data_IF_743434489692
#
_entry.id   IF_743434489692
#
_cell.length_a   1.000
_cell.length_b   1.000
_cell.length_c   1.000
_cell.angle_alpha   90.00
_cell.angle_beta   90.00
_cell.angle_gamma   90.00
#
_symmetry.space_group_name_H-M   'P 1'
#
loop_
_entity.id
_entity.type
_entity.pdbx_description
1 polymer ?
#
# COMPACT_ATOMS: atom_id res chain seq x y z
N UNK A 1 7.99 -1.15 2.53
CA UNK A 1 7.07 -0.04 2.40
C UNK A 1 6.44 0.53 3.57
N UNK A 2 5.86 -0.40 4.91
CA UNK A 2 5.62 0.45 5.42
C UNK A 2 5.97 1.49 6.50
N UNK A 3 7.13 1.09 6.68
CA UNK A 3 8.40 1.87 7.72
C UNK A 3 8.59 3.32 6.70
N UNK A 4 8.73 3.40 5.13
CA UNK A 4 8.61 4.20 3.93
C UNK A 4 7.44 5.29 4.20
N UNK A 5 6.21 4.60 4.30
CA UNK A 5 5.06 5.76 4.31
C UNK A 5 5.05 6.23 5.80
N UNK A 6 5.20 6.25 6.66
CA UNK A 6 5.41 6.17 7.95
C UNK A 6 6.54 7.61 8.41
N UNK A 7 7.64 7.21 7.76
CA UNK A 7 8.47 8.31 7.30
C UNK A 7 7.80 9.54 6.51
N UNK A 8 7.02 9.14 5.50
CA UNK A 8 6.11 10.00 4.73
C UNK A 8 5.44 10.83 5.41
N UNK A 9 4.69 10.33 6.48
CA UNK A 9 3.46 11.08 7.56
C UNK A 9 4.20 11.82 8.38
N UNK A 10 5.17 11.47 8.58
CA UNK A 10 6.33 12.24 9.69
C UNK A 10 7.02 13.77 8.69
N UNK A 11 7.08 13.02 7.62
CA UNK A 11 7.25 14.75 6.70
C UNK A 11 6.39 15.27 6.33
N UNK A 12 5.22 14.85 5.81
CA UNK A 12 4.00 15.94 6.06
C UNK A 12 3.37 16.12 7.36
N UNK A 13 4.19 16.21 8.36
CA UNK A 13 3.82 16.66 10.07
C UNK A 13 2.22 15.81 10.60
N UNK A 14 1.89 14.65 9.81
CA UNK A 14 1.12 13.83 10.42
C UNK A 14 1.31 12.44 11.38
N UNK A 15 1.32 12.88 12.74
CA UNK A 15 1.64 11.12 13.55
C UNK A 15 1.10 10.44 12.85
N UNK A 16 1.81 9.04 13.21
CA UNK A 16 1.16 8.11 12.65
C UNK A 16 2.19 6.86 13.94
N UNK A 17 0.99 5.77 14.20
CA UNK A 17 1.28 4.65 14.79
C UNK A 17 1.48 3.82 13.78
N UNK A 18 2.61 2.63 13.77
CA UNK A 18 2.26 1.54 13.03
C UNK A 18 1.77 0.39 13.22
N UNK A 19 0.66 -0.44 13.18
CA UNK A 19 0.26 -1.53 13.40
C UNK A 19 -0.85 -1.05 15.00
N UNK A 20 -1.74 -0.38 14.91
CA UNK A 20 -2.36 -0.27 16.05
C UNK A 20 -2.88 -1.16 16.50
N UNK A 21 -2.96 -1.55 17.75
CA UNK A 21 -3.99 -2.40 18.28
C UNK A 21 -5.48 -1.73 18.85
N UNK A 22 -6.34 -2.78 18.52
CA UNK A 22 -7.64 -1.94 19.23
C UNK A 22 -8.31 -1.24 18.38
N UNK A 23 -8.54 -1.06 17.16
CA UNK A 23 -9.22 -0.22 16.17
C UNK A 23 -10.52 -1.28 15.96
N UNK A 24 -10.29 -2.66 15.68
CA UNK A 24 -11.12 -3.41 15.70
C UNK A 24 -11.56 -4.42 16.50
N UNK A 25 -12.99 -4.46 16.99
CA UNK A 25 -13.71 -5.12 18.07
C UNK A 25 -13.66 -6.88 17.81
N UNK A 26 -13.44 -7.55 16.49
CA UNK A 26 -13.32 -8.34 16.05
C UNK A 26 -12.01 -8.99 15.96
N UNK A 27 -11.12 -9.15 16.98
CA UNK A 27 -10.04 -10.09 17.46
C UNK A 27 -8.79 -9.00 16.45
N UNK A 28 -7.66 -10.23 16.17
CA UNK A 28 -6.23 -9.70 16.23
C UNK A 28 -6.26 -8.78 14.57
N UNK A 29 -7.24 -8.54 14.05
CA UNK A 29 -7.03 -7.62 12.68
C UNK A 29 -6.64 -6.21 13.19
N UNK A 30 -5.03 -5.99 12.15
CA UNK A 30 -4.19 -4.66 12.98
C UNK A 30 -3.80 -4.21 11.22
N UNK A 31 -4.54 -3.15 10.90
CA UNK A 31 -3.63 -2.48 9.67
C UNK A 31 -3.00 -2.13 10.29
N UNK A 32 -1.97 -1.65 8.81
CA UNK A 32 -0.28 -1.79 8.92
C UNK A 32 0.00 -0.22 9.66
N UNK A 33 -0.90 0.86 9.59
CA UNK A 33 -0.37 2.26 10.12
C UNK A 33 -1.91 2.82 10.47
N UNK A 34 -1.91 3.77 11.22
CA UNK A 34 -3.16 4.80 11.68
C UNK A 34 -2.45 6.22 12.35
N UNK A 35 -3.29 7.03 11.86
CA UNK A 35 -3.20 8.39 11.74
C UNK A 35 -3.41 9.21 13.05
N UNK A 36 -2.84 9.33 13.96
CA UNK A 36 -3.45 10.00 15.44
C UNK A 36 -4.21 11.45 15.08
N UNK A 37 -3.91 12.16 14.11
CA UNK A 37 -4.58 13.79 13.90
C UNK A 37 -5.29 12.95 12.57
N UNK A 38 -6.86 13.59 12.38
CA UNK A 38 -7.40 13.33 11.45
C UNK A 38 -7.27 13.85 10.41
N UNK A 39 -7.16 12.62 9.40
CA UNK A 39 -6.83 12.71 7.83
C UNK A 39 -8.22 13.67 7.07
N UNK A 40 -8.99 13.53 7.20
CA UNK A 40 -9.99 13.92 6.36
C UNK A 40 -11.33 14.10 7.11
N UNK A 41 -12.36 15.13 7.02
CA UNK A 41 -13.31 14.55 7.76
C UNK A 41 -13.35 14.40 9.22
N UNK A 42 -12.56 15.16 9.48
CA UNK A 42 -12.56 14.85 11.59
C UNK A 42 -12.12 13.23 11.92
N UNK A 43 -11.95 12.46 10.67
CA UNK A 43 -11.66 10.92 10.58
C UNK A 43 -10.04 10.71 10.97
N UNK A 44 -9.76 10.19 11.47
CA UNK A 44 -8.28 9.58 11.22
C UNK A 44 -8.17 8.59 10.24
N UNK A 45 -7.17 8.27 9.55
CA UNK A 45 -6.78 7.40 8.45
C UNK A 45 -6.65 6.42 9.19
N UNK A 46 -6.74 4.72 8.95
CA UNK A 46 -6.26 3.63 8.76
C UNK A 46 -5.53 3.34 7.47
N UNK A 47 -4.32 2.99 7.10
CA UNK A 47 -4.16 1.93 6.22
C UNK A 47 -3.76 0.37 6.40
N UNK A 48 -3.44 0.04 5.23
CA UNK A 48 -2.90 -1.14 4.77
C UNK A 48 -2.26 -1.75 3.63
N UNK A 49 -0.90 -1.97 3.42
CA UNK A 49 -0.29 -2.24 2.65
C UNK A 49 -0.46 -3.53 1.97
N UNK A 50 -0.55 -3.62 0.96
CA UNK A 50 -0.55 -4.55 -0.22
C UNK A 50 0.33 -4.57 -1.35
N UNK A 51 1.32 -5.53 -1.49
CA UNK A 51 1.87 -5.88 -2.86
C UNK A 51 1.16 -7.12 -3.49
N UNK A 52 0.65 -7.05 -4.44
CA UNK A 52 -0.21 -7.64 -5.50
C UNK A 52 1.81 -8.69 -6.56
N UNK A 53 1.39 -9.58 -6.59
CA UNK A 53 2.53 -10.20 -7.56
C UNK A 53 2.03 -10.36 -8.64
N UNK A 54 2.27 -9.74 -9.76
CA UNK A 54 2.01 -9.07 -11.13
C UNK A 54 1.76 -10.73 -11.55
N UNK A 55 2.79 -11.85 -11.69
CA UNK A 55 3.14 -12.88 -12.52
C UNK A 55 2.71 -14.07 -11.85
N UNK A 56 1.71 -13.86 -10.70
CA UNK A 56 1.66 -15.11 -9.76
C UNK A 56 0.02 -15.82 -10.16
N UNK A 57 0.08 -17.22 -10.22
CA UNK A 57 -0.81 -17.68 -10.93
C UNK A 57 -2.25 -17.48 -11.27
N UNK A 58 -2.45 -16.61 -9.69
CA UNK A 58 -3.97 -16.57 -9.37
C UNK A 58 -4.38 -15.22 -10.01
N UNK A 59 -3.42 -14.44 -10.36
CA UNK A 59 -3.67 -13.21 -10.90
C UNK A 59 -3.39 -12.79 -12.75
N UNK A 60 -2.47 -13.59 -12.96
CA UNK A 60 -1.84 -13.51 -14.35
C UNK A 60 -3.00 -14.03 -15.68
N UNK A 61 -4.28 -13.93 -15.69
CA UNK A 61 -4.80 -14.46 -16.07
C UNK A 61 -5.75 -12.66 -15.87
N UNK A 62 -5.46 -12.11 -15.30
CA UNK A 62 -6.57 -10.74 -14.97
C UNK A 62 -4.99 -9.42 -15.28
N UNK A 63 -4.01 -9.66 -14.76
CA UNK A 63 -2.86 -8.66 -14.94
C UNK A 63 -2.09 -8.96 -16.08
N UNK A 64 -2.98 -9.65 -17.22
CA UNK A 64 -2.36 -10.29 -18.83
C UNK A 64 -3.33 -9.28 -19.26
N UNK A 65 -4.27 -8.98 -18.99
CA UNK A 65 -5.22 -8.16 -19.94
C UNK A 65 -5.20 -6.49 -19.07
N UNK A 66 -5.20 -6.19 -18.07
CA UNK A 66 -5.58 -4.99 -17.47
C UNK A 66 -4.65 -4.85 -16.27
N UNK A 67 -3.35 -3.68 -16.63
CA UNK A 67 -2.24 -3.19 -15.60
C UNK A 67 -3.50 -2.75 -14.23
N UNK A 68 -2.71 -3.38 -13.39
CA UNK A 68 -3.11 -3.38 -11.87
C UNK A 68 -4.15 -4.16 -11.54
N UNK A 69 -4.97 -4.95 -12.35
CA UNK A 69 -6.29 -5.84 -11.94
C UNK A 69 -5.34 -6.65 -10.74
N UNK A 70 -4.33 -7.13 -10.55
CA UNK A 70 -3.96 -7.88 -8.96
C UNK A 70 -4.04 -6.73 -8.18
N UNK A 71 -3.94 -5.42 -7.63
CA UNK A 71 -3.53 -4.41 -7.58
C UNK A 71 -4.87 -4.07 -6.58
N UNK A 72 -6.51 -4.34 -7.18
CA UNK A 72 -7.71 -3.64 -7.55
C UNK A 72 -7.92 -4.51 -6.58
N UNK A 73 -7.98 -6.61 -7.09
CA UNK A 73 -8.61 -7.33 -6.44
C UNK A 73 -8.03 -7.17 -4.82
N UNK A 74 -6.68 -6.88 -4.84
CA UNK A 74 -6.26 -6.96 -3.28
C UNK A 74 -7.46 -5.77 -2.68
N UNK A 75 -7.17 -4.36 -3.36
CA UNK A 75 -7.87 -3.36 -2.50
C UNK A 75 -9.36 -3.89 -2.05
N UNK A 76 -10.47 -4.69 -3.07
CA UNK A 76 -11.47 -5.29 -2.49
C UNK A 76 -11.10 -6.21 -1.63
N UNK A 77 -10.36 -7.03 -1.44
CA UNK A 77 -10.15 -7.69 0.07
C UNK A 77 -9.98 -7.15 0.96
N UNK A 78 -9.40 -6.37 1.05
CA UNK A 78 -9.35 -5.24 2.03
C UNK A 78 -9.67 -4.45 2.37
N UNK A 79 -10.80 -3.84 1.87
CA UNK A 79 -11.65 -3.06 1.59
C UNK A 79 -13.01 -4.02 2.85
N UNK A 80 -13.20 -4.93 1.73
CA UNK A 80 -14.58 -5.65 2.63
C UNK A 80 -13.78 -6.60 4.31
N UNK A 81 -12.24 -6.90 3.87
CA UNK A 81 -11.73 -7.11 5.39
C UNK A 81 -11.45 -5.87 6.80
N UNK A 82 -12.04 -5.27 6.20
CA UNK A 82 -12.08 -3.86 7.16
C UNK A 82 -12.83 -2.87 6.87
N UNK A 83 -14.11 -3.41 6.78
CA UNK A 83 -15.28 -2.92 6.32
C UNK A 83 -15.67 -2.00 7.02
N UNK A 84 -15.59 -2.95 8.88
CA UNK A 84 -16.23 -2.17 9.95
C UNK A 84 -15.48 -1.10 10.13
N UNK A 85 -14.41 -0.46 9.98
CA UNK A 85 -13.70 0.50 10.14
C UNK A 85 -14.14 1.90 9.76
N UNK A 86 -15.13 1.72 8.79
CA UNK A 86 -15.87 3.14 7.65
C UNK A 86 -16.53 3.84 8.64
N UNK A 87 -17.37 2.81 9.94
CA UNK A 87 -18.26 3.58 10.79
C UNK A 87 -17.51 4.74 11.55
N UNK A 88 -16.51 4.69 11.66
CA UNK A 88 -15.73 5.85 12.81
C UNK A 88 -14.41 6.22 12.04
N UNK A 89 -13.50 5.57 10.71
CA UNK A 89 -12.02 5.60 10.83
C UNK A 89 -12.34 5.87 8.81
N UNK A 90 -11.41 6.81 8.44
CA UNK A 90 -11.34 6.69 6.55
C UNK A 90 -9.98 5.47 6.56
N UNK A 91 -10.27 4.11 6.13
CA UNK A 91 -10.11 3.05 5.60
C UNK A 91 -9.21 3.20 3.98
N UNK A 92 -7.90 3.04 4.63
CA UNK A 92 -7.06 3.14 2.82
C UNK A 92 -6.70 1.61 2.45
N UNK A 93 -7.23 0.71 2.16
CA UNK A 93 -5.70 0.02 1.27
C UNK A 93 -4.61 0.60 0.06
N UNK A 94 -3.53 0.60 0.55
CA UNK A 94 -2.82 1.03 -0.33
C UNK A 94 -1.87 -0.78 -1.55
N UNK A 95 -2.71 -0.65 -2.38
CA UNK A 95 -2.29 -1.70 -3.31
C UNK A 95 -1.58 -1.54 -4.43
N UNK A 96 -0.55 -2.24 -4.25
CA UNK A 96 0.51 -1.78 -5.91
C UNK A 96 0.97 -2.83 -6.48
N UNK A 97 0.67 -3.58 -7.86
CA UNK A 97 1.66 -4.56 -8.28
C UNK A 97 3.02 -4.82 -8.25
N UNK A 98 3.74 -6.02 -8.27
CA UNK A 98 4.85 -6.08 -8.33
C UNK A 98 5.91 -5.11 -9.21
N UNK A 99 5.06 -5.44 -10.87
CA UNK A 99 5.64 -4.67 -11.79
C UNK A 99 5.19 -2.94 -11.25
N UNK A 100 4.71 -2.43 -10.69
CA UNK A 100 4.55 -0.88 -11.15
C UNK A 100 2.93 -0.01 -10.40
N UNK A 101 2.25 -0.99 -11.14
CA UNK A 101 0.91 -0.97 -11.47
C UNK A 101 -0.01 -0.85 -10.04
N UNK A 102 -1.24 0.26 -9.93
CA UNK A 102 -1.44 0.37 -8.48
C UNK A 102 -3.07 0.62 -9.43
N UNK A 103 -4.20 -0.02 -7.94
CA UNK A 103 -5.41 1.01 -8.74
C UNK A 103 -5.60 2.41 -8.28
N UNK A 104 -7.13 3.07 -8.94
CA UNK A 104 -6.83 4.24 -8.73
C UNK A 104 -7.68 4.71 -7.52
N UNK A 105 -7.94 4.22 -6.50
CA UNK A 105 -7.74 4.61 -5.12
C UNK A 105 -6.51 4.88 -4.68
N UNK A 106 -5.34 4.03 -4.48
CA UNK A 106 -4.21 3.93 -4.26
C UNK A 106 -3.34 5.04 -5.00
N UNK A 107 -3.71 5.17 -6.11
CA UNK A 107 -3.50 6.30 -6.78
C UNK A 107 -3.38 7.81 -6.45
N UNK A 108 -4.86 8.03 -6.01
CA UNK A 108 -5.19 9.16 -5.29
C UNK A 108 -4.57 9.63 -4.23
N UNK A 109 -4.50 8.74 -3.27
CA UNK A 109 -4.50 8.55 -2.22
C UNK A 109 -2.65 8.99 -2.26
N UNK A 110 -2.06 8.55 -2.87
CA UNK A 110 -0.35 8.50 -3.17
C UNK A 110 -0.31 10.08 -3.77
N UNK A 111 -1.12 10.52 -4.42
CA UNK A 111 -0.94 12.15 -4.88
C UNK A 111 -1.32 13.16 -3.72
N UNK A 112 -2.64 12.65 -3.06
CA UNK A 112 -3.01 13.83 -1.92
C UNK A 112 -1.62 13.77 -0.68
N UNK A 113 -1.32 12.74 -0.66
CA UNK A 113 0.12 12.27 0.32
C UNK A 113 1.19 13.19 -0.14
N UNK A 114 1.61 13.14 -1.29
CA UNK A 114 2.69 13.58 -2.02
C UNK A 114 2.24 15.35 -1.76
N UNK A 115 1.36 16.05 -2.16
CA UNK A 115 0.89 17.19 -2.57
C UNK A 115 1.10 17.36 -0.72
N UNK A 116 0.74 16.91 0.46
CA UNK A 116 0.34 17.51 1.90
C UNK A 116 2.29 17.38 2.21
N UNK A 117 2.71 16.33 1.57
CA UNK A 117 4.44 16.46 2.16
C UNK A 117 5.05 17.64 1.46
N UNK A 118 4.49 17.94 0.12
CA UNK A 118 5.19 19.23 -0.62
C UNK A 118 4.88 21.24 -0.04
N UNK A 119 3.65 20.35 0.85
CA UNK A 119 2.92 22.03 1.35
C UNK A 119 3.71 21.76 2.67
N UNK A 120 4.13 21.05 3.50
CA UNK A 120 4.55 20.87 4.67
C UNK A 120 6.15 21.30 4.23
N UNK A 121 7.08 21.46 3.52
CA UNK A 121 8.42 21.51 2.70
C UNK A 121 8.71 22.16 2.34
N UNK A 122 7.63 22.56 1.44
CA UNK A 122 7.82 24.30 0.02
C UNK A 122 8.38 23.87 -0.49
N UNK A 123 9.10 22.03 -0.89
CA UNK A 123 9.86 21.79 -2.17
C UNK A 123 8.93 21.12 -2.90
N UNK A 124 8.75 22.06 -4.36
CA UNK A 124 7.96 21.12 -5.51
C UNK A 124 8.79 19.78 -5.97
N UNK A 125 9.53 19.45 -5.68
CA UNK A 125 10.40 18.02 -6.03
C UNK A 125 10.12 17.33 -4.96
N UNK A 126 9.80 17.36 -3.52
CA UNK A 126 10.01 16.28 -3.20
C UNK A 126 8.62 15.50 -3.38
N UNK A 127 7.67 15.70 -4.24
CA UNK A 127 7.39 14.74 -4.80
C UNK A 127 7.56 13.69 -5.34
N UNK A 128 8.44 14.01 -6.83
CA UNK A 128 9.65 13.59 -7.49
C UNK A 128 10.00 12.42 -6.64
N UNK A 129 10.78 12.57 -5.66
CA UNK A 129 11.86 12.26 -4.81
C UNK A 129 11.04 10.79 -3.82
N UNK A 130 9.47 10.98 -3.19
CA UNK A 130 8.30 10.61 -3.12
C UNK A 130 7.99 9.12 -4.09
N UNK A 131 7.82 9.53 -5.02
CA UNK A 131 7.97 8.95 -6.36
C UNK A 131 9.01 7.96 -6.52
N UNK A 132 10.46 8.44 -6.79
CA UNK A 132 11.97 7.64 -7.01
C UNK A 132 11.72 6.14 -5.86
N UNK A 133 11.84 7.30 -4.55
CA UNK A 133 11.77 5.91 -3.62
C UNK A 133 10.86 5.09 -3.49
N UNK A 134 9.67 5.20 -3.97
CA UNK A 134 8.86 4.13 -4.01
C UNK A 134 9.15 3.36 -4.67
N UNK A 135 9.56 3.95 -6.38
CA UNK A 135 10.00 2.96 -7.68
C UNK A 135 11.18 2.06 -6.72
N UNK A 136 11.99 2.32 -5.81
CA UNK A 136 13.06 1.77 -5.73
C UNK A 136 13.00 0.45 -4.86
N UNK A 137 12.31 1.09 -3.67
CA UNK A 137 11.33 -0.03 -2.51
C UNK A 137 10.82 -1.20 -3.40
N UNK A 138 9.85 -0.70 -4.67
CA UNK A 138 9.10 -1.86 -5.24
C UNK A 138 10.19 -2.73 -6.16
N UNK A 139 11.05 -2.00 -6.74
CA UNK A 139 11.74 -2.35 -7.56
C UNK A 139 12.51 -3.94 -6.82
N UNK A 140 13.09 -3.39 -5.53
CA UNK A 140 13.85 -4.56 -4.41
C UNK A 140 12.97 -5.28 -3.99
N UNK A 141 11.25 -5.22 -3.67
CA UNK A 141 10.43 -6.19 -3.44
C UNK A 141 10.49 -7.12 -4.59
N UNK A 142 10.04 -6.63 -5.75
CA UNK A 142 9.78 -7.35 -7.28
C UNK A 142 11.03 -8.55 -6.84
N UNK A 143 12.00 -8.04 -7.15
CA UNK A 143 13.12 -8.94 -7.18
C UNK A 143 13.29 -10.41 -6.71
N UNK A 144 13.08 -9.65 -5.41
CA UNK A 144 12.56 -10.84 -4.03
C UNK A 144 11.49 -11.92 -4.83
N UNK A 145 10.19 -11.32 -5.69
CA UNK A 145 9.38 -12.16 -5.93
C UNK A 145 9.60 -13.06 -7.01
N UNK A 146 10.29 -12.55 -7.60
CA UNK A 146 11.21 -13.38 -9.33
C UNK A 146 11.81 -14.63 -8.78
N UNK A 147 13.07 -14.17 -7.57
CA UNK A 147 13.91 -15.07 -7.18
C UNK A 147 13.00 -16.17 -6.47
N UNK A 148 11.87 -15.50 -5.44
CA UNK A 148 10.62 -17.03 -4.93
C UNK A 148 10.31 -18.17 -5.35
N UNK A 149 9.86 -16.82 -6.81
CA UNK A 149 8.90 -18.05 -8.08
C UNK A 149 10.08 -18.70 -9.05
N UNK A 150 11.34 -18.56 -9.33
CA UNK A 150 12.23 -19.22 -9.86
C UNK A 150 12.97 -20.52 -8.97
N UNK A 151 13.07 -20.13 -7.76
CA UNK A 151 13.47 -21.16 -6.65
C UNK A 151 12.05 -22.31 -6.83
N UNK A 152 11.29 -22.05 -6.77
CA UNK A 152 9.55 -22.84 -6.74
C UNK A 152 9.88 -23.52 -7.86
N UNK A 153 10.21 -23.30 -9.10
CA UNK A 153 10.11 -23.71 -10.37
C UNK A 153 11.47 -25.13 -10.53
N UNK A 154 12.20 -24.16 -9.78
CA UNK A 154 13.75 -25.18 -10.65
C UNK A 154 13.29 -26.37 -9.17
N UNK A 155 13.06 -26.48 -8.09
CA UNK A 155 12.71 -27.85 -7.22
C UNK A 155 11.69 -28.54 -7.68
N UNK A 156 10.52 -27.74 -8.39
CA UNK A 156 9.79 -28.64 -9.18
C UNK A 156 10.12 -29.80 -10.32
N UNK A 157 11.12 -29.38 -10.92
CA UNK A 157 12.10 -30.05 -11.69
C UNK A 157 13.10 -30.96 -11.37
N UNK A 158 13.49 -31.14 -10.27
CA UNK A 158 14.31 -31.78 -9.28
C UNK A 158 13.86 -32.88 -8.85
N UNK A 159 12.54 -33.38 -9.05
CA UNK A 159 11.77 -34.66 -9.11
C UNK A 159 11.40 -35.03 -10.20
#
# INVERSE_FOLDING_TARGET
>A
MNDFLVRCFQRANIPTIKEPTGLMEEGSLRPDGYTISPWAQERSLACDVTFSHTMAKRYINLTSQEAGAAALRAADFKNSKFAALADSKIFQSVCIETSGPTDFQTQNFLNEFCSRIVEVSGDPLDKSYVEQSFSILLQKYDSFCILDGALKYMSVRSV
#
